data_IF_096602350660
#
_entry.id   IF_096602350660
#
_cell.length_a   1.000
_cell.length_b   1.000
_cell.length_c   1.000
_cell.angle_alpha   90.00
_cell.angle_beta   90.00
_cell.angle_gamma   90.00
#
_symmetry.space_group_name_H-M   'P 1'
#
loop_
_entity.id
_entity.type
_entity.pdbx_description
1 polymer ?
#
# COMPACT_ATOMS: atom_id res chain seq x y z
N UNK A 1 -3.09 -12.83 29.88
CA UNK A 1 -2.44 -12.44 28.94
C UNK A 1 -1.66 -13.59 28.47
N UNK A 2 -1.19 -13.15 26.85
CA UNK A 2 -0.58 -14.10 26.18
C UNK A 2 1.35 -14.22 26.03
N UNK A 3 1.64 -14.94 26.47
CA UNK A 3 3.29 -15.32 26.73
C UNK A 3 3.92 -14.82 26.33
N UNK A 4 5.44 -14.61 26.92
CA UNK A 4 6.51 -14.53 26.28
C UNK A 4 7.62 -15.09 25.60
N UNK A 5 7.17 -14.75 24.46
CA UNK A 5 8.53 -15.47 23.45
C UNK A 5 8.01 -14.58 22.14
N UNK A 6 8.62 -13.30 21.64
CA UNK A 6 8.87 -12.79 20.67
C UNK A 6 9.62 -13.35 19.85
N UNK A 7 9.11 -13.72 18.28
CA UNK A 7 9.93 -13.77 17.45
C UNK A 7 9.27 -12.65 16.52
N UNK A 8 10.84 -11.38 16.71
CA UNK A 8 11.04 -10.08 16.05
C UNK A 8 11.29 -10.37 14.77
N UNK A 9 10.05 -10.78 13.75
CA UNK A 9 10.50 -9.81 12.24
C UNK A 9 8.94 -10.85 11.75
N UNK A 10 8.75 -9.50 10.89
CA UNK A 10 7.40 -9.61 10.16
C UNK A 10 6.10 -9.17 11.07
N UNK A 11 6.15 -7.93 11.77
CA UNK A 11 4.54 -7.46 12.18
C UNK A 11 4.17 -6.41 11.48
N UNK A 12 5.53 -5.90 10.23
CA UNK A 12 4.57 -4.60 9.43
C UNK A 12 3.85 -5.10 7.82
N UNK A 13 3.95 -6.55 8.02
CA UNK A 13 4.25 -7.28 6.41
C UNK A 13 2.92 -8.33 6.29
N UNK A 14 1.91 -8.68 7.65
CA UNK A 14 1.16 -9.95 7.83
C UNK A 14 -0.22 -8.56 7.92
N UNK A 15 -1.51 -9.13 7.74
CA UNK A 15 -2.76 -8.49 7.57
C UNK A 15 -3.13 -8.86 9.93
N UNK A 16 -2.94 -8.06 10.47
CA UNK A 16 -3.46 -8.09 11.45
C UNK A 16 -4.46 -8.73 12.30
N UNK A 17 -4.68 -10.02 12.96
CA UNK A 17 -6.19 -10.39 13.57
C UNK A 17 -6.68 -8.98 13.68
N UNK A 18 -8.14 -9.38 13.41
CA UNK A 18 -9.36 -8.05 13.79
C UNK A 18 -9.17 -7.66 15.12
N UNK A 19 -8.71 -8.43 16.32
CA UNK A 19 -8.96 -8.01 17.92
C UNK A 19 -7.37 -6.75 17.65
N UNK A 20 -6.20 -7.38 16.83
CA UNK A 20 -5.26 -6.31 17.30
C UNK A 20 -5.07 -4.94 16.48
N UNK A 21 -5.98 -5.45 15.64
CA UNK A 21 -6.14 -4.34 14.37
C UNK A 21 -7.07 -3.13 15.14
N UNK A 22 -7.75 -3.66 15.98
CA UNK A 22 -8.94 -2.66 16.84
C UNK A 22 -8.30 -1.64 17.73
N UNK A 23 -7.29 -2.59 18.34
CA UNK A 23 -6.45 -1.97 19.42
C UNK A 23 -5.41 -0.61 19.07
N UNK A 24 -4.72 -1.59 17.67
CA UNK A 24 -4.25 -0.66 17.21
C UNK A 24 -4.53 0.80 16.47
N UNK A 25 -5.73 0.72 15.93
CA UNK A 25 -6.52 1.88 15.54
C UNK A 25 -6.77 2.48 16.59
N UNK A 26 -7.47 2.08 18.21
CA UNK A 26 -7.73 2.80 19.11
C UNK A 26 -6.39 3.83 19.68
N UNK A 27 -5.45 2.97 19.70
CA UNK A 27 -4.06 3.73 20.25
C UNK A 27 -4.04 5.00 18.83
N UNK A 28 -3.23 4.38 17.27
CA UNK A 28 -3.32 5.31 16.30
C UNK A 28 -4.36 6.44 16.39
N UNK A 29 -5.36 6.32 16.67
CA UNK A 29 -6.22 7.58 16.77
C UNK A 29 -6.17 8.55 17.93
N UNK A 30 -5.75 8.18 18.82
CA UNK A 30 -5.16 8.69 20.03
C UNK A 30 -3.86 9.46 19.62
N UNK A 31 -2.81 9.15 18.57
CA UNK A 31 -1.76 9.56 18.28
C UNK A 31 -2.16 10.86 17.13
N UNK A 32 -3.41 10.26 16.24
CA UNK A 32 -3.80 11.52 15.69
C UNK A 32 -3.82 13.09 16.29
N UNK A 33 -4.81 12.24 17.60
CA UNK A 33 -5.03 13.37 18.34
C UNK A 33 -3.81 14.32 19.04
N UNK A 34 -2.92 13.46 19.14
CA UNK A 34 -1.55 14.56 19.77
C UNK A 34 -0.62 15.22 18.66
N UNK A 35 -0.68 14.51 17.35
CA UNK A 35 -0.07 14.89 16.40
C UNK A 35 -0.66 15.19 15.18
N UNK A 36 -1.62 16.15 14.93
CA UNK A 36 -2.53 16.11 13.87
C UNK A 36 -2.21 16.76 12.69
N UNK A 37 -0.89 17.15 12.67
CA UNK A 37 -0.31 17.77 11.31
C UNK A 37 0.59 16.96 10.95
N UNK A 38 1.11 15.74 11.50
CA UNK A 38 2.63 15.16 11.12
C UNK A 38 1.27 13.76 10.06
N UNK A 39 2.01 13.78 8.29
CA UNK A 39 0.93 12.86 7.70
C UNK A 39 1.03 11.45 7.54
N UNK A 40 2.13 10.87 8.50
CA UNK A 40 2.63 9.39 9.00
C UNK A 40 1.73 9.07 10.14
N UNK A 41 0.99 9.89 10.72
CA UNK A 41 -0.08 9.78 11.87
C UNK A 41 -1.36 9.21 10.91
N UNK A 42 -1.66 9.93 9.76
CA UNK A 42 -3.02 10.01 9.07
C UNK A 42 -2.68 8.72 8.31
N UNK A 43 -1.37 8.82 7.72
CA UNK A 43 -1.00 7.21 6.54
C UNK A 43 -1.33 6.50 7.76
N UNK A 44 -0.97 6.39 9.06
CA UNK A 44 -0.84 4.69 9.51
C UNK A 44 -2.29 4.53 10.55
N UNK A 45 -2.90 5.15 10.77
CA UNK A 45 -4.71 5.38 10.64
C UNK A 45 -4.82 5.36 9.72
N UNK A 46 -5.07 5.33 8.54
CA UNK A 46 -5.88 4.86 7.42
C UNK A 46 -5.48 3.54 6.94
N UNK A 47 -4.28 3.36 7.06
CA UNK A 47 -3.76 1.74 6.52
C UNK A 47 -4.67 0.97 7.82
N UNK A 48 -4.87 1.19 9.16
CA UNK A 48 -5.57 0.06 10.35
C UNK A 48 -6.83 0.03 9.81
N UNK A 49 -7.55 1.44 9.33
CA UNK A 49 -9.25 1.15 9.05
C UNK A 49 -8.94 0.62 7.72
N UNK A 50 -8.42 0.62 6.76
CA UNK A 50 -7.93 -0.30 5.67
C UNK A 50 -8.15 -2.04 6.26
N UNK A 51 -7.05 -2.73 7.12
CA UNK A 51 -7.15 -3.37 7.69
C UNK A 51 -8.38 -4.06 8.80
N UNK A 52 -9.64 -3.18 8.75
CA UNK A 52 -10.54 -3.47 9.46
C UNK A 52 -11.69 -3.69 8.38
N UNK A 53 -11.69 -2.80 7.34
CA UNK A 53 -12.36 -3.00 6.35
C UNK A 53 -13.73 -1.49 5.93
N UNK A 54 -12.85 -0.75 7.28
CA UNK A 54 -13.23 0.47 7.24
C UNK A 54 -12.54 1.59 5.86
N UNK A 55 -13.27 0.99 4.72
CA UNK A 55 -12.39 1.94 3.42
C UNK A 55 -12.91 3.33 3.20
N UNK A 56 -14.06 4.06 4.22
CA UNK A 56 -14.34 5.48 4.08
C UNK A 56 -13.82 5.76 5.02
N UNK A 57 -13.51 5.74 6.19
CA UNK A 57 -12.63 6.24 7.49
C UNK A 57 -11.19 6.06 6.92
N UNK A 58 -10.76 4.67 6.14
CA UNK A 58 -9.09 4.79 6.09
C UNK A 58 -9.00 5.95 4.52
N UNK A 59 -10.14 6.09 3.45
CA UNK A 59 -10.23 7.18 2.63
C UNK A 59 -9.44 8.67 3.31
N UNK A 60 -10.72 8.74 4.02
CA UNK A 60 -10.59 10.08 4.59
C UNK A 60 -8.75 10.54 5.88
N UNK A 61 -8.62 9.33 6.19
CA UNK A 61 -7.25 9.81 6.63
C UNK A 61 -6.13 10.23 5.47
N UNK A 62 -6.41 9.23 4.77
CA UNK A 62 -5.18 9.30 3.78
C UNK A 62 -5.03 10.23 2.58
N UNK A 63 -6.55 11.02 2.73
CA UNK A 63 -7.14 12.58 1.89
C UNK A 63 -6.24 13.50 3.23
N UNK A 64 -6.66 13.57 4.08
CA UNK A 64 -6.05 14.53 5.25
C UNK A 64 -4.66 14.18 5.12
N UNK A 65 -3.79 13.09 5.19
CA UNK A 65 -2.75 12.92 4.86
C UNK A 65 -2.06 13.46 3.84
N UNK A 66 -2.78 13.52 2.74
CA UNK A 66 -2.25 14.16 1.21
C UNK A 66 -2.64 15.67 1.49
N UNK A 67 -3.22 16.45 2.66
CA UNK A 67 -3.30 18.06 2.61
C UNK A 67 -1.96 18.22 3.19
N UNK A 68 -1.65 17.21 4.06
CA UNK A 68 -0.62 17.46 4.99
C UNK A 68 0.85 17.60 4.17
N UNK A 69 1.24 16.58 2.98
CA UNK A 69 2.20 16.03 2.30
C UNK A 69 1.61 15.85 0.62
N UNK A 70 1.53 16.61 0.15
CA UNK A 70 0.95 16.26 -1.12
C UNK A 70 2.10 15.80 -2.16
N UNK A 71 3.31 16.15 -1.58
CA UNK A 71 4.33 14.87 -2.62
C UNK A 71 4.93 13.42 -2.41
N UNK A 72 3.89 13.18 -1.50
CA UNK A 72 4.47 12.03 -0.52
C UNK A 72 3.50 10.64 -1.33
N UNK A 73 4.42 9.71 -2.56
CA UNK A 73 3.76 8.83 -3.03
C UNK A 73 3.32 7.64 -2.28
N UNK A 74 3.88 7.65 -1.35
CA UNK A 74 2.79 6.44 -0.39
C UNK A 74 1.66 6.55 -0.30
N UNK A 75 0.96 7.64 0.07
CA UNK A 75 -0.24 8.40 0.41
C UNK A 75 -1.37 7.92 -1.18
N UNK A 76 -0.62 8.51 -2.46
CA UNK A 76 -1.10 8.26 -3.32
C UNK A 76 -1.59 7.02 -3.55
N UNK A 77 -0.22 5.56 -3.51
CA UNK A 77 -0.53 4.19 -3.72
C UNK A 77 -1.53 3.49 -2.56
N UNK A 78 -1.63 4.42 -1.47
CA UNK A 78 -2.62 3.46 -0.21
C UNK A 78 -3.57 4.23 -0.50
N UNK A 79 -4.35 5.76 -0.87
CA UNK A 79 -5.12 6.02 -1.62
C UNK A 79 -6.19 5.05 -3.16
N UNK A 80 -4.98 4.77 -3.98
CA UNK A 80 -4.90 4.16 -5.27
C UNK A 80 -5.63 2.68 -4.57
N UNK A 81 -5.27 1.87 -3.64
CA UNK A 81 -5.69 0.78 -3.20
C UNK A 81 -7.33 0.81 -2.44
N UNK A 82 -7.44 2.02 -1.88
CA UNK A 82 -8.56 2.27 -0.91
C UNK A 82 -9.96 2.26 -2.73
N UNK A 83 -9.55 2.95 -3.94
CA UNK A 83 -10.46 2.81 -4.94
C UNK A 83 -10.38 1.96 -5.34
N UNK A 84 -9.63 1.09 -5.46
CA UNK A 84 -9.24 -0.12 -5.81
C UNK A 84 -10.19 -1.37 -5.76
N UNK A 85 -10.05 -1.08 -3.65
CA UNK A 85 -11.24 -2.10 -3.16
C UNK A 85 -12.33 -1.75 -3.08
N UNK A 86 -12.86 -0.08 -3.44
CA UNK A 86 -14.40 0.24 -3.88
C UNK A 86 -14.62 -0.06 -5.28
N UNK A 87 -13.92 -0.88 -6.26
CA UNK A 87 -14.39 -1.16 -7.48
C UNK A 87 -14.17 0.00 -8.63
N UNK A 88 -13.62 1.04 -7.93
CA UNK A 88 -13.17 2.40 -8.81
C UNK A 88 -11.58 1.70 -9.26
N UNK A 89 -11.60 1.51 -10.18
CA UNK A 89 -10.29 1.07 -11.20
C UNK A 89 -9.75 2.02 -11.88
N UNK A 90 -10.65 3.06 -12.23
CA UNK A 90 -9.92 4.33 -13.03
C UNK A 90 -9.21 4.95 -11.79
N UNK A 91 -9.94 5.06 -10.97
CA UNK A 91 -9.22 6.41 -10.25
C UNK A 91 -7.93 5.75 -9.53
N UNK A 92 -8.05 4.42 -9.58
CA UNK A 92 -6.80 3.72 -8.85
C UNK A 92 -6.00 3.80 -9.73
N UNK A 93 -6.24 3.59 -11.17
CA UNK A 93 -4.93 3.42 -11.71
C UNK A 93 -4.16 4.86 -11.93
N UNK A 94 -5.31 6.02 -12.06
CA UNK A 94 -4.58 7.47 -11.59
C UNK A 94 -3.54 7.49 -10.48
N UNK A 95 -4.11 7.48 -9.79
CA UNK A 95 -3.58 7.39 -7.97
C UNK A 95 -2.00 6.38 -7.95
N UNK A 96 -2.29 5.63 -8.73
CA UNK A 96 -1.05 4.54 -8.29
C UNK A 96 0.21 5.25 -9.77
N UNK A 97 -0.50 5.33 -10.83
CA UNK A 97 0.75 6.70 -11.87
C UNK A 97 1.15 7.83 -11.28
N UNK A 98 0.52 8.15 -10.18
CA UNK A 98 0.47 9.62 -9.56
C UNK A 98 1.50 8.91 -8.81
N UNK A 99 1.84 7.99 -8.25
CA UNK A 99 2.82 7.54 -7.09
C UNK A 99 3.91 6.90 -7.66
N UNK A 100 4.01 6.62 -8.78
CA UNK A 100 5.19 6.25 -9.58
C UNK A 100 5.72 7.46 -10.37
N UNK A 101 5.24 8.72 -10.66
CA UNK A 101 5.21 9.90 -10.95
C UNK A 101 6.34 10.28 -9.93
N UNK A 102 5.71 10.21 -9.06
CA UNK A 102 6.10 11.22 -8.00
C UNK A 102 7.39 10.42 -7.14
N UNK A 103 7.34 9.43 -6.73
CA UNK A 103 8.82 8.24 -6.66
C UNK A 103 8.87 7.14 -7.88
N UNK A 104 9.62 6.88 -8.74
CA UNK A 104 9.96 5.90 -9.64
C UNK A 104 10.27 4.77 -8.91
N UNK A 105 10.61 4.29 -7.63
CA UNK A 105 11.03 3.89 -6.62
C UNK A 105 10.20 2.86 -6.10
N UNK A 106 9.12 3.72 -6.34
CA UNK A 106 7.91 2.77 -5.17
C UNK A 106 7.59 1.65 -5.50
N UNK A 107 8.02 0.71 -5.26
CA UNK A 107 7.89 -0.70 -5.72
C UNK A 107 6.62 -1.32 -5.52
N UNK A 108 5.27 -0.97 -4.63
CA UNK A 108 4.49 -0.98 -4.61
C UNK A 108 3.43 -0.89 -5.41
N UNK A 109 3.56 0.35 -5.67
CA UNK A 109 3.11 1.07 -7.33
C UNK A 109 2.86 0.45 -8.54
N UNK A 110 4.58 0.02 -8.36
CA UNK A 110 4.75 -0.90 -9.94
C UNK A 110 4.06 -2.00 -9.90
N UNK A 111 4.18 -2.95 -8.84
CA UNK A 111 3.49 -4.18 -8.55
C UNK A 111 2.14 -3.82 -8.98
N UNK A 112 1.72 -3.11 -8.65
CA UNK A 112 -0.47 -2.60 -8.37
C UNK A 112 -0.54 -2.35 -9.84
N UNK A 113 0.51 -1.14 -10.44
CA UNK A 113 -0.16 -0.87 -12.00
C UNK A 113 0.62 -2.50 -13.02
N UNK A 114 1.24 -3.24 -12.46
CA UNK A 114 1.72 -4.26 -13.45
C UNK A 114 0.79 -5.17 -13.34
N UNK A 115 0.12 -5.72 -12.07
CA UNK A 115 -1.17 -6.66 -12.28
C UNK A 115 -1.92 -6.05 -12.71
N UNK A 116 -2.46 -4.59 -12.58
CA UNK A 116 -3.67 -4.25 -13.35
C UNK A 116 -3.51 -4.59 -14.73
N UNK A 117 -2.59 -4.01 -15.36
CA UNK A 117 -2.73 -3.84 -17.09
C UNK A 117 -2.03 -5.55 -17.59
N UNK A 118 -1.69 -6.33 -16.91
CA UNK A 118 -1.72 -7.92 -16.94
C UNK A 118 -3.28 -8.43 -16.69
N UNK A 119 -4.34 -7.71 -15.95
CA UNK A 119 -5.37 -8.07 -15.85
C UNK A 119 -6.42 -7.60 -16.79
N UNK A 120 -5.73 -6.72 -17.41
CA UNK A 120 -6.68 -5.65 -18.63
C UNK A 120 -5.98 -6.32 -20.16
N UNK A 121 -5.15 -7.25 -20.08
CA UNK A 121 -4.35 -8.16 -21.19
C UNK A 121 -3.40 -7.05 -21.81
N UNK A 122 -3.20 -6.08 -21.20
CA UNK A 122 -1.91 -5.20 -21.76
C UNK A 122 -0.84 -5.97 -21.10
N UNK A 123 -0.10 -6.80 -21.96
CA UNK A 123 0.70 -7.72 -21.65
C UNK A 123 2.09 -6.67 -21.58
N UNK A 124 2.26 -6.02 -22.85
CA UNK A 124 3.51 -4.84 -23.33
C UNK A 124 3.80 -4.23 -22.04
N UNK A 125 2.58 -3.25 -21.54
CA UNK A 125 2.29 -2.57 -20.31
C UNK A 125 2.91 -2.78 -19.27
N UNK A 126 2.17 -4.24 -18.65
CA UNK A 126 2.89 -5.02 -17.95
C UNK A 126 3.73 -5.70 -17.47
N UNK A 127 4.78 -5.83 -18.42
CA UNK A 127 5.87 -6.56 -18.28
C UNK A 127 7.09 -5.34 -18.08
N UNK A 128 6.68 -3.78 -18.58
CA UNK A 128 7.26 -2.96 -18.41
C UNK A 128 7.48 -2.91 -16.99
N UNK A 129 6.48 -2.45 -16.40
CA UNK A 129 6.25 -2.21 -14.87
C UNK A 129 7.03 -3.68 -14.19
N UNK A 130 6.68 -4.40 -14.58
CA UNK A 130 7.19 -5.93 -13.21
C UNK A 130 8.54 -5.24 -13.90
N UNK A 131 9.46 -5.18 -14.95
CA UNK A 131 10.52 -5.03 -14.61
C UNK A 131 11.44 -4.11 -13.92
N UNK A 132 10.59 -2.97 -14.39
CA UNK A 132 10.54 -1.92 -13.26
C UNK A 132 10.53 -2.35 -11.56
N UNK A 133 9.65 -2.64 -11.33
CA UNK A 133 9.65 -3.69 -10.60
C UNK A 133 10.85 -4.38 -9.35
N UNK A 134 10.99 -5.26 -10.60
CA UNK A 134 12.21 -5.99 -10.12
C UNK A 134 13.31 -5.49 -9.75
N UNK A 135 13.84 -4.50 -10.76
CA UNK A 135 14.95 -3.45 -10.27
C UNK A 135 15.08 -2.45 -9.38
N UNK A 136 13.34 -2.27 -8.79
CA UNK A 136 13.46 -1.04 -7.48
C UNK A 136 13.35 -2.03 -5.70
N UNK A 137 13.10 -3.76 -6.11
CA UNK A 137 12.23 -4.22 -4.92
C UNK A 137 13.01 -4.51 -4.06
N UNK A 138 13.29 -3.82 -2.38
CA UNK A 138 13.93 -4.42 -1.78
C UNK A 138 14.00 -6.13 -1.69
N UNK A 139 14.92 -6.43 -0.66
CA UNK A 139 15.14 -7.61 -0.80
C UNK A 139 13.92 -8.43 0.28
N UNK A 140 13.20 -7.69 1.06
CA UNK A 140 12.12 -8.09 1.57
C UNK A 140 11.03 -8.65 1.00
N UNK A 141 11.22 -7.91 -0.33
CA UNK A 141 10.54 -8.40 -1.40
C UNK A 141 10.30 -9.67 -2.37
N UNK A 142 11.51 -10.03 -2.02
CA UNK A 142 12.19 -11.25 -2.82
C UNK A 142 11.77 -12.51 -3.35
N UNK A 143 10.15 -13.05 -2.52
CA UNK A 143 9.57 -13.88 -3.01
C UNK A 143 8.00 -13.54 -3.61
N UNK A 144 8.02 -12.11 -4.01
CA UNK A 144 7.42 -11.53 -4.68
C UNK A 144 8.29 -11.08 -6.09
N UNK A 145 9.40 -10.90 -5.84
CA UNK A 145 10.36 -11.29 -7.02
C UNK A 145 10.42 -12.09 -8.22
N UNK A 146 10.64 -13.61 -7.31
CA UNK A 146 10.88 -14.55 -7.28
C UNK A 146 9.50 -14.93 -8.30
N UNK A 147 8.07 -14.83 -7.81
CA UNK A 147 6.91 -14.81 -8.80
C UNK A 147 6.82 -14.10 -10.36
N UNK A 148 7.38 -12.66 -9.56
CA UNK A 148 7.22 -11.92 -11.41
C UNK A 148 8.43 -12.50 -11.88
N UNK A 149 9.28 -12.75 -11.52
CA UNK A 149 10.80 -13.65 -12.82
C UNK A 149 10.04 -14.62 -13.46
N UNK A 150 9.26 -15.56 -12.37
CA UNK A 150 8.13 -16.50 -13.02
C UNK A 150 7.56 -16.31 -14.38
N UNK A 151 6.94 -15.38 -13.68
CA UNK A 151 5.59 -14.56 -14.83
C UNK A 151 6.38 -14.22 -16.36
N UNK A 152 7.52 -13.45 -16.24
CA UNK A 152 8.24 -13.10 -17.14
C UNK A 152 9.21 -14.03 -17.98
N UNK A 153 9.25 -15.14 -17.62
CA UNK A 153 9.78 -16.45 -17.86
C UNK A 153 9.30 -17.01 -19.12
N UNK A 154 7.74 -17.21 -19.02
CA UNK A 154 6.68 -17.60 -19.45
C UNK A 154 6.55 -17.30 -21.03
N UNK A 155 6.63 -17.73 -21.96
CA UNK A 155 6.64 -16.69 -23.41
C UNK A 155 5.21 -16.16 -23.56
#
# INVERSE_FOLDING_TARGET
MPPSSWAITDWETLPWPRRITRRRSSTLSRAVSLYPTYPETHISLGAAYRGLGKLDEAQKEYELARQLNPKDAKIYNNLANIFFLKGDLSQALRLWHKAADLNPFNAEALYNLATQYERMGEQKTARAYYQRFLSVAPSRLERLKARVRAKLATP
#
